data_IF_334275943943
#
_entry.id   IF_334275943943
#
_cell.length_a   1.000
_cell.length_b   1.000
_cell.length_c   1.000
_cell.angle_alpha   90.00
_cell.angle_beta   90.00
_cell.angle_gamma   90.00
#
_symmetry.space_group_name_H-M   'P 1'
#
loop_
_entity.id
_entity.type
_entity.pdbx_description
1 polymer ?
#
# COMPACT_ATOMS: atom_id res chain seq x y z
N UNK A 1 -17.25 10.78 35.46
CA UNK A 1 -17.39 9.74 33.99
C UNK A 1 -16.70 10.58 33.13
N UNK A 2 -15.46 10.78 32.87
CA UNK A 2 -14.74 11.87 31.62
C UNK A 2 -15.58 10.86 30.23
N UNK A 3 -15.76 11.16 30.07
CA UNK A 3 -15.94 10.74 28.18
C UNK A 3 -14.75 10.95 27.32
N UNK A 4 -14.43 10.01 27.55
CA UNK A 4 -12.93 9.91 26.32
C UNK A 4 -13.43 10.24 24.96
N UNK A 5 -12.64 11.15 23.91
CA UNK A 5 -13.28 11.92 23.11
C UNK A 5 -13.22 10.68 22.22
N UNK A 6 -14.90 10.42 21.65
CA UNK A 6 -14.85 9.27 20.64
C UNK A 6 -13.50 9.43 19.34
N UNK A 7 -12.61 7.97 19.08
CA UNK A 7 -11.68 8.44 18.15
C UNK A 7 -12.20 9.07 16.86
N UNK A 8 -11.98 9.85 15.93
CA UNK A 8 -12.06 10.27 14.81
C UNK A 8 -12.37 8.88 13.80
N UNK A 9 -14.07 8.79 13.14
CA UNK A 9 -13.75 8.32 12.31
C UNK A 9 -12.89 7.85 11.15
N UNK A 10 -12.39 6.65 11.25
CA UNK A 10 -11.20 5.95 10.74
C UNK A 10 -11.22 6.35 8.99
N UNK A 11 -12.48 5.85 8.27
CA UNK A 11 -13.00 6.34 7.12
C UNK A 11 -12.85 7.90 6.58
N UNK A 12 -13.37 8.80 7.16
CA UNK A 12 -12.93 10.20 7.34
C UNK A 12 -11.61 10.54 7.24
N UNK A 13 -10.09 9.90 8.35
CA UNK A 13 -9.16 10.49 8.17
C UNK A 13 -8.24 9.57 7.12
N UNK A 14 -8.47 8.34 6.23
CA UNK A 14 -8.49 7.95 5.31
C UNK A 14 -8.72 8.61 4.54
N UNK A 15 -10.31 9.00 4.29
CA UNK A 15 -10.48 10.34 2.54
C UNK A 15 -9.93 11.83 2.90
N UNK A 16 -9.15 11.78 4.07
CA UNK A 16 -8.59 12.85 4.55
C UNK A 16 -7.31 12.72 4.06
N UNK A 17 -6.22 11.56 4.01
CA UNK A 17 -4.99 11.19 3.32
C UNK A 17 -5.26 11.36 1.84
N UNK A 18 -6.23 9.96 1.48
CA UNK A 18 -6.77 10.06 0.00
C UNK A 18 -8.32 9.34 0.18
N UNK A 19 -9.08 9.59 -0.93
CA UNK A 19 -10.18 8.55 -0.69
C UNK A 19 -9.74 7.26 -1.62
N UNK A 20 -10.60 5.92 -1.37
CA UNK A 20 -10.30 4.76 -2.11
C UNK A 20 -10.04 5.19 -3.17
N UNK A 21 -10.66 5.13 -4.55
CA UNK A 21 -10.60 5.38 -5.50
C UNK A 21 -9.34 5.93 -6.24
N UNK A 22 -8.78 6.79 -5.26
CA UNK A 22 -7.71 7.95 -5.55
C UNK A 22 -6.30 6.85 -5.33
N UNK A 23 -6.25 6.18 -4.13
CA UNK A 23 -5.15 5.17 -3.84
C UNK A 23 -5.37 4.07 -4.99
N UNK A 24 -6.26 3.74 -5.16
CA UNK A 24 -6.62 2.82 -6.06
C UNK A 24 -5.76 3.04 -7.46
N UNK A 25 -6.54 4.11 -8.08
CA UNK A 25 -5.65 5.02 -9.09
C UNK A 25 -4.34 4.96 -9.46
N UNK A 26 -3.64 5.83 -8.45
CA UNK A 26 -2.19 5.92 -7.53
C UNK A 26 -1.83 4.42 -7.68
N UNK A 27 -2.38 3.15 -7.08
CA UNK A 27 -1.77 1.74 -7.52
C UNK A 27 -1.34 1.44 -8.09
N UNK A 28 -2.53 2.07 -9.41
CA UNK A 28 -2.88 1.22 -10.39
C UNK A 28 -1.53 1.89 -11.55
N UNK A 29 -1.80 2.98 -11.38
CA UNK A 29 -0.20 4.03 -12.31
C UNK A 29 1.03 3.33 -11.94
N UNK A 30 1.44 3.13 -10.38
CA UNK A 30 2.79 2.75 -9.76
C UNK A 30 2.91 1.15 -10.65
N UNK A 31 1.80 0.11 -10.61
CA UNK A 31 2.02 -0.66 -11.15
C UNK A 31 2.04 -1.00 -12.88
N UNK A 32 1.62 0.12 -13.47
CA UNK A 32 1.54 0.43 -14.78
C UNK A 32 3.09 0.67 -15.21
N UNK A 33 3.40 2.22 -14.57
CA UNK A 33 4.46 2.66 -14.87
C UNK A 33 6.14 1.69 -14.72
N UNK A 34 5.49 1.27 -13.32
CA UNK A 34 6.68 0.13 -12.87
C UNK A 34 7.09 -1.17 -14.07
N UNK A 35 6.07 -1.94 -14.54
CA UNK A 35 5.82 -2.98 -15.72
C UNK A 35 6.67 -2.04 -17.16
N UNK A 36 6.13 -0.63 -17.40
CA UNK A 36 6.82 -0.03 -18.17
C UNK A 36 8.71 0.48 -18.43
N UNK A 37 8.84 0.13 -17.40
CA UNK A 37 10.26 0.40 -16.98
C UNK A 37 10.98 -0.67 -16.96
N UNK A 38 10.41 -1.81 -16.40
CA UNK A 38 10.70 -3.30 -16.38
C UNK A 38 11.17 -4.27 -17.65
N UNK A 39 9.80 -3.97 -18.65
CA UNK A 39 9.41 -4.38 -19.81
C UNK A 39 8.89 -3.18 -20.85
N UNK A 40 9.92 -2.30 -21.06
CA UNK A 40 9.72 -1.57 -21.83
C UNK A 40 8.71 -2.53 -23.53
N UNK A 41 7.80 -1.39 -23.76
CA UNK A 41 6.96 -2.48 -25.09
C UNK A 41 6.17 -3.07 -24.76
N UNK A 42 5.56 -3.59 -23.70
CA UNK A 42 4.61 -5.04 -23.19
C UNK A 42 3.20 -4.20 -23.67
N UNK A 43 2.42 -5.07 -23.79
CA UNK A 43 0.82 -4.16 -24.63
C UNK A 43 -0.13 -3.82 -23.24
N UNK A 44 -0.23 -2.85 -23.28
CA UNK A 44 -1.37 -2.04 -21.82
C UNK A 44 -1.92 -2.99 -21.41
N UNK A 45 -1.57 -2.81 -20.08
CA UNK A 45 -2.03 -3.90 -19.48
C UNK A 45 -3.92 -3.36 -18.54
N UNK A 46 -4.82 -4.23 -18.72
CA UNK A 46 -6.10 -4.19 -17.74
C UNK A 46 -6.01 -3.74 -16.35
N UNK A 47 -7.08 -2.78 -15.72
CA UNK A 47 -7.06 -2.41 -14.80
C UNK A 47 -7.28 -3.68 -13.63
N UNK A 48 -8.14 -4.94 -14.45
CA UNK A 48 -8.52 -6.05 -13.82
C UNK A 48 -6.81 -7.09 -13.02
N UNK A 49 -6.06 -6.66 -14.13
CA UNK A 49 -4.44 -7.88 -14.23
C UNK A 49 -3.62 -7.07 -13.05
N UNK A 50 -4.20 -5.20 -13.57
CA UNK A 50 -3.00 -4.76 -12.07
C UNK A 50 -3.91 -5.10 -10.79
N UNK A 51 -4.84 -5.45 -10.71
CA UNK A 51 -5.19 -5.30 -9.22
C UNK A 51 -5.56 -6.68 -8.75
N UNK A 52 -4.90 -7.85 -10.08
CA UNK A 52 -4.17 -9.41 -9.00
C UNK A 52 -2.93 -8.74 -8.36
N UNK A 53 -3.32 -9.85 -7.36
CA UNK A 53 -2.83 -9.21 -6.32
C UNK A 53 -1.00 -10.36 -6.49
N UNK A 54 -1.35 -11.86 -7.36
CA UNK A 54 -0.23 -12.47 -8.31
C UNK A 54 0.53 -11.78 -8.76
N UNK A 55 -0.22 -10.64 -9.62
CA UNK A 55 0.59 -9.58 -10.69
C UNK A 55 1.58 -8.97 -10.15
N UNK A 56 0.58 -8.12 -8.89
CA UNK A 56 1.33 -7.17 -8.38
C UNK A 56 2.41 -7.53 -7.81
N UNK A 57 2.57 -8.63 -6.91
CA UNK A 57 3.82 -9.75 -6.20
C UNK A 57 4.86 -9.55 -7.19
N UNK A 58 4.77 -9.88 -8.71
CA UNK A 58 5.87 -9.94 -9.64
C UNK A 58 6.67 -8.85 -9.69
N UNK A 59 5.65 -8.07 -10.38
CA UNK A 59 5.96 -6.59 -10.46
C UNK A 59 6.79 -5.55 -9.24
N UNK A 60 5.72 -6.37 -8.46
CA UNK A 60 6.75 -5.62 -6.66
C UNK A 60 7.99 -6.12 -6.31
N UNK A 61 8.20 -7.47 -6.65
CA UNK A 61 9.37 -8.45 -6.24
C UNK A 61 10.51 -7.85 -7.47
N UNK A 62 10.09 -7.62 -8.66
CA UNK A 62 11.28 -7.10 -10.23
C UNK A 62 11.59 -5.32 -9.69
N UNK A 63 10.68 -4.70 -8.78
CA UNK A 63 10.89 -3.45 -8.36
C UNK A 63 11.24 -3.05 -7.49
N UNK A 64 11.50 -4.39 -6.15
CA UNK A 64 12.18 -4.38 -5.20
C UNK A 64 13.39 -5.22 -5.70
N UNK A 65 13.87 -5.83 -7.08
CA UNK A 65 15.43 -6.20 -7.30
C UNK A 65 15.42 -7.56 -6.91
N UNK A 66 14.51 -8.24 -6.32
CA UNK A 66 14.64 -9.62 -5.63
C UNK A 66 14.54 -10.83 -6.76
N UNK A 67 13.71 -10.30 -7.63
CA UNK A 67 13.30 -11.50 -8.89
C UNK A 67 13.43 -10.75 -9.89
N UNK A 68 13.79 -11.25 -11.23
CA UNK A 68 13.50 -10.30 -12.77
C UNK A 68 11.91 -10.78 -12.95
N UNK A 69 11.30 -10.06 -13.76
CA UNK A 69 10.36 -9.95 -14.08
C UNK A 69 10.25 -10.74 -15.06
N UNK A 70 8.97 -11.92 -15.22
CA UNK A 70 8.44 -12.67 -15.90
C UNK A 70 6.76 -12.73 -15.90
N UNK A 71 6.67 -12.86 -17.41
CA UNK A 71 5.43 -12.54 -17.88
C UNK A 71 5.03 -14.06 -17.96
N UNK A 72 3.78 -14.33 -17.17
CA UNK A 72 3.31 -15.70 -16.53
C UNK A 72 1.78 -15.36 -16.38
N UNK A 73 1.42 -16.33 -16.67
CA UNK A 73 -0.06 -16.68 -16.34
C UNK A 73 -0.86 -16.64 -15.10
N UNK A 74 -1.09 -15.30 -14.75
CA UNK A 74 -2.01 -14.73 -13.77
C UNK A 74 -3.46 -15.12 -13.48
N UNK A 75 -4.08 -15.70 -14.68
CA UNK A 75 -5.58 -15.33 -15.04
C UNK A 75 -6.35 -16.18 -13.24
N UNK A 76 -6.88 -14.86 -12.76
CA UNK A 76 -7.82 -16.39 -10.97
C UNK A 76 -8.93 -16.37 -12.14
N UNK A 77 -9.66 -16.09 -13.35
CA UNK A 77 -11.00 -15.92 -13.38
C UNK A 77 -11.45 -17.74 -13.51
N UNK A 78 -10.24 -18.43 -13.85
CA UNK A 78 -11.01 -19.77 -13.91
C UNK A 78 -10.86 -20.53 -12.69
N UNK A 79 -10.23 -19.97 -11.90
CA UNK A 79 -10.20 -20.66 -10.07
C UNK A 79 -11.02 -19.60 -9.06
N UNK A 80 -11.70 -18.48 -9.57
CA UNK A 80 -12.46 -17.66 -8.63
C UNK A 80 -13.63 -18.01 -8.82
N UNK A 81 -14.31 -17.49 -7.67
CA UNK A 81 -16.27 -17.30 -7.58
C UNK A 81 -16.02 -15.95 -7.17
N UNK A 82 -16.96 -14.88 -8.12
CA UNK A 82 -17.02 -13.61 -7.79
C UNK A 82 -18.40 -13.48 -6.75
N UNK A 83 -18.29 -12.77 -5.45
CA UNK A 83 -19.30 -12.59 -4.45
C UNK A 83 -19.51 -11.25 -4.48
N UNK A 84 -21.17 -10.64 -4.85
CA UNK A 84 -21.46 -9.48 -3.99
C UNK A 84 -20.94 -8.89 -2.99
N UNK A 85 -20.21 -7.38 -2.87
CA UNK A 85 -20.38 -7.24 -1.72
C UNK A 85 -20.49 -5.86 -1.74
N UNK A 86 -21.99 -5.50 -1.94
CA UNK A 86 -22.34 -3.93 -2.22
C UNK A 86 -22.13 -3.70 -3.41
N UNK A 87 -21.59 -2.61 -4.27
CA UNK A 87 -21.39 -1.64 -5.36
C UNK A 87 -19.79 -2.52 -6.05
N UNK A 88 -19.21 -3.58 -5.37
CA UNK A 88 -17.92 -4.40 -5.63
C UNK A 88 -18.65 -5.73 -5.40
N UNK A 89 -17.53 -6.50 -6.47
CA UNK A 89 -17.72 -8.17 -5.93
C UNK A 89 -16.14 -8.34 -5.23
N UNK A 90 -16.27 -8.84 -4.41
CA UNK A 90 -14.55 -10.01 -4.24
C UNK A 90 -14.61 -11.25 -4.62
N UNK A 91 -13.69 -11.51 -5.84
CA UNK A 91 -13.22 -13.01 -5.97
C UNK A 91 -12.99 -13.53 -4.46
N UNK A 92 -13.57 -15.13 -4.65
CA UNK A 92 -13.08 -15.94 -4.13
C UNK A 92 -12.37 -16.99 -4.56
N UNK A 93 -11.68 -17.23 -4.04
CA UNK A 93 -10.67 -18.62 -4.64
C UNK A 93 -11.31 -20.41 -4.30
N UNK A 94 -12.02 -20.77 -5.17
CA UNK A 94 -13.26 -21.69 -4.55
C UNK A 94 -12.68 -23.09 -6.06
N UNK A 95 -12.28 -23.02 -7.19
CA UNK A 95 -11.80 -23.51 -8.07
C UNK A 95 -10.47 -24.68 -7.61
N UNK A 96 -10.53 -26.21 -8.01
CA UNK A 96 -10.05 -26.91 -7.85
C UNK A 96 -8.57 -26.79 -8.08
N UNK A 97 -7.90 -25.90 -9.08
CA UNK A 97 -6.61 -25.95 -9.62
C UNK A 97 -5.62 -24.61 -8.53
N UNK A 98 -6.69 -24.07 -7.80
CA UNK A 98 -6.29 -23.04 -7.09
C UNK A 98 -5.31 -23.55 -5.77
N UNK A 99 -5.27 -24.06 -4.86
CA UNK A 99 -4.15 -24.91 -4.71
C UNK A 99 -3.03 -24.83 -5.38
N UNK A 100 -2.85 -25.26 -6.67
CA UNK A 100 -1.56 -25.20 -7.31
C UNK A 100 -0.83 -23.49 -7.59
N UNK A 101 -2.02 -22.88 -8.37
CA UNK A 101 -1.99 -22.23 -8.98
C UNK A 101 -1.40 -20.48 -7.68
N UNK A 102 -1.35 -20.68 -6.42
CA UNK A 102 -1.74 -20.04 -5.10
C UNK A 102 -0.50 -20.56 -4.26
N UNK A 103 0.28 -21.85 -4.78
CA UNK A 103 1.13 -22.64 -3.86
C UNK A 103 2.31 -21.38 -3.17
N UNK A 104 2.59 -20.48 -4.13
CA UNK A 104 4.08 -19.17 -3.92
C UNK A 104 3.53 -18.64 -2.94
N UNK A 105 2.22 -18.16 -3.15
CA UNK A 105 1.61 -17.24 -1.85
C UNK A 105 1.47 -18.19 -1.02
N UNK A 106 1.09 -19.24 -0.95
CA UNK A 106 1.11 -20.03 0.55
C UNK A 106 2.29 -20.38 1.56
N UNK A 107 3.41 -20.63 0.91
CA UNK A 107 4.72 -20.67 1.31
C UNK A 107 5.14 -19.50 1.76
N UNK A 108 4.96 -18.30 0.99
CA UNK A 108 5.19 -17.02 1.65
C UNK A 108 4.86 -16.41 2.76
N UNK A 109 3.16 -16.67 3.00
CA UNK A 109 2.81 -16.53 3.68
C UNK A 109 3.01 -16.92 5.03
N UNK A 110 3.10 -18.35 4.64
CA UNK A 110 3.75 -19.29 5.95
C UNK A 110 4.53 -18.81 6.39
N UNK A 111 5.65 -18.55 5.76
CA UNK A 111 7.33 -18.16 6.64
C UNK A 111 7.06 -16.88 7.19
N UNK A 112 6.18 -15.70 6.45
CA UNK A 112 5.55 -14.44 7.72
C UNK A 112 5.37 -14.72 9.17
N UNK A 113 4.12 -15.56 8.74
CA UNK A 113 2.78 -15.93 9.56
C UNK A 113 3.60 -16.80 10.86
N UNK A 114 3.93 -18.32 10.18
CA UNK A 114 4.27 -19.49 11.17
C UNK A 114 5.39 -19.92 10.73
N UNK A 115 6.11 -19.36 10.52
CA UNK A 115 7.90 -20.25 10.39
C UNK A 115 8.40 -21.51 10.96
N UNK A 116 8.54 -22.36 9.36
CA UNK A 116 8.82 -24.21 10.07
C UNK A 116 7.69 -24.98 10.33
N UNK A 117 6.43 -24.10 9.96
CA UNK A 117 5.54 -25.54 9.37
C UNK A 117 5.45 -25.51 8.00
N UNK A 118 4.63 -26.46 7.66
CA UNK A 118 3.95 -26.47 6.11
C UNK A 118 2.88 -25.80 5.59
N UNK A 119 3.28 -24.93 4.74
CA UNK A 119 2.44 -24.20 3.77
C UNK A 119 0.54 -24.83 4.08
N UNK A 120 -0.20 -23.94 4.52
CA UNK A 120 -1.75 -23.70 4.61
C UNK A 120 -2.46 -24.46 3.25
N UNK A 121 -3.10 -24.80 3.38
CA UNK A 121 -3.97 -25.47 1.92
C UNK A 121 -5.57 -24.59 1.34
N UNK A 122 -5.86 -24.43 0.66
CA UNK A 122 -6.86 -23.56 0.38
C UNK A 122 -8.25 -24.77 0.54
N UNK A 123 -9.38 -24.42 1.41
CA UNK A 123 -10.69 -24.97 1.13
C UNK A 123 -11.33 -24.49 0.11
N UNK A 124 -11.57 -25.79 -0.59
CA UNK A 124 -11.75 -25.26 -2.60
C UNK A 124 -13.56 -26.16 -2.12
N UNK A 125 -14.20 -26.14 -3.01
CA UNK A 125 -15.74 -26.94 -2.86
C UNK A 125 -16.45 -27.15 -2.03
N UNK A 126 -16.38 -25.92 -1.01
CA UNK A 126 -17.17 -25.87 0.08
C UNK A 126 -18.41 -24.66 0.04
N UNK A 127 -19.38 -25.41 -0.20
CA UNK A 127 -20.36 -24.61 -0.58
C UNK A 127 -20.89 -23.99 0.65
N UNK A 128 -20.77 -24.46 2.18
CA UNK A 128 -21.40 -23.99 3.20
C UNK A 128 -20.12 -22.82 3.68
N UNK A 129 -19.01 -23.00 3.66
CA UNK A 129 -17.63 -21.91 3.73
C UNK A 129 -18.31 -21.04 2.66
N UNK A 130 -18.30 -21.30 1.62
CA UNK A 130 -18.83 -20.33 0.49
C UNK A 130 -20.06 -18.87 0.88
N UNK A 131 -21.11 -19.74 1.17
CA UNK A 131 -22.37 -19.30 1.82
C UNK A 131 -22.04 -18.26 2.86
N UNK A 132 -21.40 -18.87 3.98
CA UNK A 132 -20.69 -17.95 4.73
C UNK A 132 -20.47 -16.86 4.50
N UNK A 133 -18.85 -16.92 3.56
CA UNK A 133 -18.56 -15.60 3.46
C UNK A 133 -19.32 -14.40 2.71
N UNK A 134 -20.11 -15.23 1.96
CA UNK A 134 -20.99 -14.50 1.03
C UNK A 134 -22.03 -13.35 1.86
N UNK A 135 -22.85 -14.49 3.51
CA UNK A 135 -22.79 -13.60 4.41
C UNK A 135 -22.29 -12.89 5.09
N UNK A 136 -20.80 -13.24 5.16
CA UNK A 136 -20.04 -11.94 6.10
C UNK A 136 -19.68 -10.72 5.56
N UNK A 137 -19.56 -11.12 4.38
CA UNK A 137 -19.55 -9.56 3.19
C UNK A 137 -20.48 -9.20 3.43
N UNK A 138 -21.91 -9.34 3.16
CA UNK A 138 -22.97 -8.33 3.50
C UNK A 138 -23.36 -8.04 5.15
N UNK A 139 -22.99 -9.07 5.98
CA UNK A 139 -22.36 -8.41 7.01
C UNK A 139 -21.93 -7.06 7.96
N UNK A 140 -20.06 -6.95 7.00
CA UNK A 140 -19.53 -5.85 6.67
C UNK A 140 -20.60 -4.96 6.46
N UNK A 141 -20.84 -4.85 5.49
CA UNK A 141 -21.66 -3.85 4.74
C UNK A 141 -23.58 -3.22 5.56
N UNK A 142 -23.52 -4.02 6.06
CA UNK A 142 -25.06 -3.97 6.88
C UNK A 142 -24.44 -3.34 8.42
N UNK A 143 -23.12 -3.79 9.20
CA UNK A 143 -23.18 -3.23 10.13
C UNK A 143 -22.76 -1.75 10.37
N UNK A 144 -21.08 -1.61 9.17
CA UNK A 144 -20.32 -0.69 8.78
C UNK A 144 -20.04 -0.12 7.45
N UNK A 145 -21.35 0.24 7.00
CA UNK A 145 -21.59 0.57 5.61
C UNK A 145 -20.28 1.03 5.09
N UNK A 146 -19.56 2.06 5.83
CA UNK A 146 -18.83 3.27 5.39
C UNK A 146 -17.07 2.73 5.31
N UNK A 147 -16.75 1.86 6.48
CA UNK A 147 -15.93 0.98 6.40
C UNK A 147 -15.54 0.09 5.03
N UNK A 148 -17.02 -1.03 5.15
CA UNK A 148 -16.83 -1.43 4.22
C UNK A 148 -16.93 -0.75 2.58
N UNK A 149 -17.23 0.28 2.10
CA UNK A 149 -16.45 0.77 1.27
C UNK A 149 -15.46 1.19 0.59
N UNK A 150 -14.80 1.59 2.09
CA UNK A 150 -13.02 2.35 2.20
C UNK A 150 -12.39 1.02 2.45
N UNK A 151 -12.82 0.00 2.64
CA UNK A 151 -11.26 -1.49 2.81
C UNK A 151 -11.49 -2.23 2.01
N UNK A 152 -12.87 -2.99 1.18
CA UNK A 152 -13.44 -4.00 0.34
C UNK A 152 -12.52 -3.22 -1.09
N UNK A 153 -12.29 -2.05 -1.36
CA UNK A 153 -12.19 -1.90 -2.72
C UNK A 153 -10.83 -2.28 -3.04
N UNK A 154 -9.70 -2.11 -1.76
CA UNK A 154 -8.22 -2.86 -1.71
C UNK A 154 -8.25 -3.96 -1.85
N UNK A 155 -9.39 -5.18 -1.41
CA UNK A 155 -9.35 -6.61 -1.70
C UNK A 155 -9.36 -7.17 -2.74
N UNK A 156 -8.44 -7.46 -3.11
CA UNK A 156 -8.34 -7.97 -4.85
C UNK A 156 -8.98 -10.00 -4.41
N UNK A 157 -8.51 -10.52 -3.64
CA UNK A 157 -8.86 -12.15 -3.67
C UNK A 157 -8.40 -11.97 -2.19
N UNK A 158 -9.85 -13.30 -1.97
CA UNK A 158 -10.09 -13.76 -0.29
C UNK A 158 -9.89 -15.31 -0.68
N UNK A 159 -9.16 -15.90 0.22
CA UNK A 159 -8.81 -17.27 0.19
C UNK A 159 -9.58 -18.00 1.60
N UNK A 160 -10.55 -18.93 1.71
CA UNK A 160 -10.61 -19.69 2.84
C UNK A 160 -9.66 -20.95 3.16
N UNK A 161 -8.82 -21.23 3.78
CA UNK A 161 -8.21 -21.81 4.85
C UNK A 161 -9.16 -23.36 4.71
N UNK A 162 -8.18 -24.38 4.44
CA UNK A 162 -8.41 -25.38 5.49
C UNK A 162 -8.09 -25.43 6.44
N UNK A 163 -8.90 -26.01 7.40
CA UNK A 163 -8.40 -25.70 8.77
C UNK A 163 -7.60 -26.95 9.11
N UNK A 164 -7.64 -28.36 8.54
CA UNK A 164 -6.93 -29.35 8.93
C UNK A 164 -5.37 -28.95 8.76
N UNK A 165 -4.97 -27.80 7.80
CA UNK A 165 -3.54 -27.63 6.92
C UNK A 165 -2.98 -25.75 7.76
N UNK A 166 -4.16 -25.58 7.78
CA UNK A 166 -4.04 -23.58 8.38
C UNK A 166 -3.08 -23.66 9.72
N UNK A 167 -3.00 -24.68 10.18
CA UNK A 167 -1.83 -24.67 11.62
C UNK A 167 -2.52 -23.80 12.57
N UNK A 168 -3.46 -23.70 12.57
CA UNK A 168 -3.98 -22.26 13.78
C UNK A 168 -4.34 -20.60 12.83
N UNK A 169 -3.70 -20.79 11.90
CA UNK A 169 -3.53 -19.63 10.85
C UNK A 169 -5.46 -19.15 11.26
N UNK A 170 -5.91 -17.80 12.20
CA UNK A 170 -7.28 -17.42 11.79
C UNK A 170 -7.33 -16.47 10.85
N UNK A 171 -6.62 -15.72 10.09
CA UNK A 171 -6.82 -14.62 9.24
C UNK A 171 -5.09 -14.17 8.91
N UNK A 172 -4.97 -13.84 7.85
CA UNK A 172 -3.93 -13.02 7.42
C UNK A 172 -3.59 -12.67 5.97
N UNK A 173 -2.76 -11.39 5.94
CA UNK A 173 -2.14 -10.54 4.62
C UNK A 173 -1.23 -10.29 4.86
N UNK A 174 -0.49 -9.79 3.25
CA UNK A 174 1.01 -9.39 2.81
C UNK A 174 1.90 -8.75 2.09
N UNK A 175 2.19 -7.89 2.14
CA UNK A 175 2.84 -6.76 1.46
C UNK A 175 2.98 -7.58 0.77
N UNK A 176 3.66 -8.70 0.35
CA UNK A 176 4.05 -9.12 -0.78
C UNK A 176 2.97 -9.57 -1.65
N UNK A 177 2.14 -10.20 -1.02
CA UNK A 177 0.74 -10.31 -2.07
C UNK A 177 -0.51 -9.13 -2.06
N UNK A 178 -0.08 -7.90 -2.20
CA UNK A 178 -1.83 -6.70 -1.84
C UNK A 178 -2.55 -6.69 -1.77
N UNK A 179 -3.57 -7.04 -1.45
CA UNK A 179 -5.07 -7.05 -2.00
C UNK A 179 -5.35 -8.56 -2.22
N UNK A 180 -4.35 -9.81 -1.89
CA UNK A 180 -4.65 -11.17 -0.61
C UNK A 180 -5.06 -11.16 0.25
N UNK A 181 -6.38 -11.83 1.06
CA UNK A 181 -6.57 -11.71 2.20
C UNK A 181 -7.10 -13.60 2.04
N UNK A 182 -6.69 -14.13 3.78
CA UNK A 182 -6.54 -15.50 4.01
C UNK A 182 -7.13 -15.29 5.37
N UNK A 183 -8.68 -16.42 5.54
CA UNK A 183 -9.43 -16.32 6.44
C UNK A 183 -9.51 -17.66 6.94
N UNK A 184 -9.40 -18.52 7.95
CA UNK A 184 -9.75 -20.07 8.37
C UNK A 184 -11.23 -20.02 8.19
N UNK A 185 -11.70 -21.07 7.49
CA UNK A 185 -12.82 -22.03 7.45
C UNK A 185 -13.75 -21.21 8.78
N UNK A 186 -14.92 -19.93 7.70
CA UNK A 186 -15.37 -19.63 9.14
C UNK A 186 -16.91 -20.16 9.52
N UNK A 187 -16.86 -19.92 10.95
CA UNK A 187 -18.10 -20.64 11.71
C UNK A 187 -19.31 -19.88 11.75
N UNK A 188 -19.30 -18.67 11.33
CA UNK A 188 -19.94 -17.45 11.42
C UNK A 188 -19.90 -16.44 10.56
N UNK A 189 -21.02 -15.37 9.82
CA UNK A 189 -21.06 -14.64 8.56
C UNK A 189 -19.98 -13.19 9.41
N UNK A 190 -20.14 -13.61 11.52
CA UNK A 190 -19.58 -11.95 11.91
C UNK A 190 -17.70 -12.86 12.11
N UNK A 191 -17.62 -14.09 12.03
CA UNK A 191 -16.02 -14.17 12.11
C UNK A 191 -15.23 -13.94 10.73
N UNK A 192 -16.04 -14.03 9.36
CA UNK A 192 -15.74 -13.39 7.82
C UNK A 192 -16.09 -11.83 8.19
N UNK A 193 -16.67 -11.38 8.99
CA UNK A 193 -16.82 -9.57 8.88
C UNK A 193 -16.06 -9.41 9.73
N UNK A 194 -15.09 -9.86 10.49
CA UNK A 194 -13.94 -9.20 11.59
C UNK A 194 -13.29 -9.48 10.78
N UNK A 195 -12.87 -10.52 10.04
CA UNK A 195 -11.47 -11.00 9.15
C UNK A 195 -11.33 -9.83 8.29
N UNK A 196 -12.03 -9.76 7.53
CA UNK A 196 -12.14 -8.59 6.30
C UNK A 196 -12.43 -7.20 6.61
N UNK A 197 -12.56 -6.50 8.23
CA UNK A 197 -12.07 -5.51 8.30
C UNK A 197 -10.62 -5.21 8.96
N UNK A 198 -10.52 -6.31 9.51
CA UNK A 198 -8.88 -6.44 9.77
C UNK A 198 -7.70 -6.68 8.60
N UNK A 199 -7.98 -7.43 7.92
CA UNK A 199 -7.04 -8.15 6.82
C UNK A 199 -7.19 -6.81 5.94
N UNK A 200 -8.82 -6.17 5.29
CA UNK A 200 -9.06 -5.05 4.63
C UNK A 200 -8.26 -4.10 4.98
N UNK A 201 -8.05 -3.73 6.36
CA UNK A 201 -7.38 -2.40 6.99
C UNK A 201 -5.88 -2.51 6.70
N UNK A 202 -4.93 -3.51 6.98
CA UNK A 202 -3.64 -4.03 6.36
C UNK A 202 -3.24 -3.83 4.78
N UNK A 203 -4.48 -4.37 4.22
CA UNK A 203 -4.52 -4.46 2.48
C UNK A 203 -4.58 -2.86 2.73
N UNK A 204 -5.12 -2.20 2.82
CA UNK A 204 -5.47 -0.21 2.97
C UNK A 204 -4.03 -0.01 3.00
N UNK A 205 -3.79 -0.39 4.19
CA UNK A 205 -2.48 0.51 4.54
C UNK A 205 -1.07 0.05 3.75
N UNK A 206 -1.05 -1.30 3.19
CA UNK A 206 -0.25 -1.49 2.27
C UNK A 206 -0.45 -0.42 0.69
N UNK A 207 -1.19 -0.43 0.47
CA UNK A 207 -1.26 0.60 -0.92
C UNK A 207 -1.45 1.96 -0.08
N UNK A 208 -1.68 2.63 0.88
CA UNK A 208 -0.97 3.76 1.38
C UNK A 208 0.31 3.83 1.41
N UNK A 209 1.56 2.62 1.66
CA UNK A 209 2.24 2.87 2.23
C UNK A 209 3.08 2.59 1.04
N UNK A 210 2.81 2.52 -0.66
CA UNK A 210 3.16 2.49 -1.23
C UNK A 210 3.26 3.83 -2.35
N UNK A 211 2.15 4.11 -1.99
CA UNK A 211 1.85 5.37 -2.74
C UNK A 211 1.87 6.85 -1.70
N UNK A 212 2.05 6.59 -0.63
CA UNK A 212 2.20 7.91 0.25
C UNK A 212 3.84 7.63 1.55
N UNK A 213 3.62 8.84 2.04
CA UNK A 213 5.19 8.56 2.77
C UNK A 213 4.64 8.34 4.53
N UNK A 214 5.21 6.72 3.91
CA UNK A 214 4.90 5.96 5.79
C UNK A 214 6.09 5.65 6.32
N UNK A 215 6.88 4.94 6.16
CA UNK A 215 8.41 4.46 6.91
C UNK A 215 9.43 5.24 5.87
N UNK A 216 10.63 5.89 6.69
CA UNK A 216 11.47 6.01 6.29
C UNK A 216 12.28 4.62 5.90
N UNK A 217 13.57 5.22 5.26
CA UNK A 217 14.32 3.71 4.92
C UNK A 217 15.63 3.40 5.93
N UNK A 218 16.25 4.06 7.26
CA UNK A 218 16.56 3.58 8.09
C UNK A 218 15.84 4.09 9.31
N UNK A 219 14.96 4.67 9.61
CA UNK A 219 14.44 5.44 11.04
C UNK A 219 13.82 4.08 11.85
N UNK A 220 13.62 2.79 11.48
CA UNK A 220 12.91 1.45 12.00
C UNK A 220 13.86 0.50 13.24
N UNK A 221 15.36 0.69 12.22
CA UNK A 221 16.31 -0.36 12.63
C UNK A 221 16.34 -0.68 14.00
N UNK A 222 16.40 -2.06 14.71
CA UNK A 222 16.30 -2.27 15.84
C UNK A 222 15.45 -1.67 16.76
N UNK A 223 14.68 -1.08 16.10
CA UNK A 223 13.17 -0.35 17.50
C UNK A 223 12.14 -1.76 17.05
N UNK A 224 11.77 -2.18 18.37
CA UNK A 224 10.59 -2.95 18.70
C UNK A 224 9.67 -2.97 19.59
N UNK A 225 8.04 -3.28 19.25
CA UNK A 225 7.38 -2.95 20.58
C UNK A 225 7.09 -4.27 21.11
N UNK A 226 7.15 -5.03 21.83
CA UNK A 226 6.15 -6.23 22.64
C UNK A 226 4.77 -5.91 23.05
N UNK A 227 3.70 -5.94 22.88
CA UNK A 227 2.30 -5.94 22.96
C UNK A 227 2.29 -6.47 24.25
N UNK A 228 1.06 -6.10 25.21
CA UNK A 228 1.06 -7.21 26.86
C UNK A 228 0.31 -7.95 26.92
N UNK A 229 -0.09 -8.46 25.38
CA UNK A 229 -0.93 -9.62 25.07
C UNK A 229 -0.28 -10.39 24.44
N UNK A 230 0.55 -10.66 23.72
CA UNK A 230 1.67 -11.10 22.94
C UNK A 230 3.51 -11.13 23.60
N UNK A 231 4.15 -12.34 23.60
CA UNK A 231 5.61 -12.32 23.44
C UNK A 231 6.02 -12.13 22.10
N UNK A 232 5.61 -12.04 21.09
CA UNK A 232 6.22 -11.24 19.85
C UNK A 232 6.79 -10.32 19.61
N UNK A 233 7.85 -10.16 19.62
CA UNK A 233 8.49 -8.82 19.31
C UNK A 233 8.30 -8.07 17.70
N UNK A 234 7.51 -6.64 17.65
CA UNK A 234 7.43 -6.52 16.30
C UNK A 234 8.17 -5.38 16.35
N UNK A 235 8.32 -5.15 14.77
CA UNK A 235 9.61 -4.44 14.18
C UNK A 235 8.15 -2.31 14.04
N UNK A 236 8.47 -1.83 14.15
CA UNK A 236 7.90 -0.32 13.80
C UNK A 236 6.87 -0.90 12.41
N UNK A 237 7.05 -0.97 11.43
CA UNK A 237 5.89 -1.31 10.12
C UNK A 237 5.16 -1.91 10.70
N UNK A 238 5.39 -3.45 11.37
CA UNK A 238 4.11 -4.39 11.62
C UNK A 238 3.20 -4.22 12.94
N UNK A 239 3.98 -3.30 13.91
CA UNK A 239 3.36 -2.05 15.05
C UNK A 239 2.34 -1.29 14.08
N UNK A 240 2.66 -0.13 13.57
CA UNK A 240 1.86 0.68 12.49
C UNK A 240 0.68 0.13 11.87
N UNK A 241 1.31 -1.06 11.16
CA UNK A 241 -0.08 -2.29 10.65
C UNK A 241 -0.58 -2.96 11.74
N UNK A 242 -0.52 -3.02 12.82
CA UNK A 242 -1.51 -3.34 14.20
C UNK A 242 -2.17 -2.43 14.15
N UNK A 243 -1.42 -1.24 14.90
CA UNK A 243 -2.57 -0.19 15.21
C UNK A 243 -3.67 0.10 14.03
N UNK A 244 -3.20 0.70 12.54
CA UNK A 244 -4.03 0.43 11.68
C UNK A 244 -5.33 -0.38 11.85
N UNK A 245 -5.00 -1.50 12.24
CA UNK A 245 -5.91 -2.73 11.63
C UNK A 245 -7.38 -2.64 12.79
N UNK A 246 -6.06 -3.00 14.42
CA UNK A 246 -7.49 -2.35 15.25
C UNK A 246 -7.86 -1.08 15.71
N UNK A 247 -7.89 -0.44 15.54
CA UNK A 247 -8.42 1.24 15.12
C UNK A 247 -9.41 1.00 13.84
N UNK A 248 -9.42 0.26 12.89
CA UNK A 248 -10.63 -0.33 12.12
C UNK A 248 -11.37 -1.14 12.75
N UNK A 249 -10.99 -1.95 13.55
CA UNK A 249 -11.68 -2.66 14.34
C UNK A 249 -12.68 -2.51 15.35
N UNK A 250 -11.73 -0.96 16.00
CA UNK A 250 -12.37 -0.72 17.22
C UNK A 250 -13.58 0.05 16.67
N UNK A 251 -13.51 0.97 15.72
CA UNK A 251 -14.82 1.67 15.01
C UNK A 251 -15.93 0.41 14.45
N UNK A 252 -15.85 -0.59 14.14
CA UNK A 252 -16.82 -1.66 13.39
C UNK A 252 -16.95 -2.28 14.69
N UNK A 253 -16.44 -2.66 15.77
CA UNK A 253 -16.78 -2.95 17.01
C UNK A 253 -17.51 -2.17 17.75
N UNK A 254 -17.70 -0.39 17.82
CA UNK A 254 -19.13 0.37 18.08
C UNK A 254 -19.90 -0.07 17.48
N UNK A 255 -20.22 0.01 15.82
CA UNK A 255 -20.73 -0.26 15.04
C UNK A 255 -21.87 -1.01 15.34
N UNK A 256 -21.01 -2.56 15.41
CA UNK A 256 -22.13 -3.84 16.32
C UNK A 256 -22.49 -3.53 18.17
N UNK A 257 -22.25 -3.00 18.53
CA UNK A 257 -22.58 -2.31 19.56
C UNK A 257 -23.39 -1.43 19.18
N UNK A 258 -23.44 -0.43 18.47
CA UNK A 258 -24.93 0.23 18.22
C UNK A 258 -25.77 -0.15 17.79
N UNK A 259 -25.52 -1.28 17.28
CA UNK A 259 -26.80 -2.07 16.30
C UNK A 259 -27.29 -3.89 17.90
N UNK A 260 -26.74 -3.40 18.63
CA UNK A 260 -27.27 -4.58 20.05
C UNK A 260 -27.10 -6.01 19.62
N UNK A 261 -25.67 -6.08 18.92
CA UNK A 261 -25.42 -7.44 17.77
C UNK A 261 -24.42 -8.27 18.68
N UNK A 262 -23.65 -7.35 19.75
CA UNK A 262 -22.58 -7.72 20.52
C UNK A 262 -22.84 -9.51 21.21
N UNK A 263 -23.54 -9.77 21.62
CA UNK A 263 -24.26 -11.03 21.84
C UNK A 263 -23.79 -12.57 20.97
N UNK A 264 -24.06 -11.96 19.27
CA UNK A 264 -23.68 -12.93 18.34
C UNK A 264 -21.93 -12.99 17.67
N UNK A 265 -21.49 -11.94 18.89
CA UNK A 265 -19.76 -12.45 18.47
C UNK A 265 -19.21 -14.01 18.82
N UNK A 266 -18.33 -14.59 18.42
CA UNK A 266 -17.96 -15.86 18.87
C UNK A 266 -16.85 -15.32 19.79
N UNK A 267 -16.85 -16.50 21.01
CA UNK A 267 -15.54 -16.37 22.05
C UNK A 267 -14.41 -15.75 21.81
N UNK A 268 -13.81 -16.05 20.71
CA UNK A 268 -12.42 -15.55 19.82
C UNK A 268 -12.80 -14.57 19.25
N UNK A 269 -13.81 -13.32 19.24
CA UNK A 269 -13.68 -12.09 18.57
C UNK A 269 -12.74 -11.07 19.33
N UNK A 270 -12.10 -10.25 18.55
CA UNK A 270 -11.08 -9.29 19.05
C UNK A 270 -11.63 -8.03 19.15
N UNK A 271 -13.24 -8.07 18.73
CA UNK A 271 -14.00 -6.95 18.46
C UNK A 271 -13.50 -6.16 20.14
N UNK A 272 -14.12 -6.95 21.19
CA UNK A 272 -14.13 -6.54 23.00
C UNK A 272 -12.92 -5.86 22.90
N UNK A 273 -11.61 -6.21 22.37
CA UNK A 273 -10.48 -5.51 22.32
C UNK A 273 -9.91 -4.94 21.69
N UNK A 274 -9.92 -4.81 20.71
CA UNK A 274 -9.35 -3.63 19.72
C UNK A 274 -9.09 -2.05 20.01
N UNK A 275 -9.91 -1.45 20.59
CA UNK A 275 -9.54 -0.42 21.44
C UNK A 275 -8.85 -0.62 22.06
N UNK A 276 -8.87 -1.03 23.21
CA UNK A 276 -7.66 -1.46 24.27
C UNK A 276 -6.11 -1.43 23.88
N UNK A 277 -6.00 -2.39 22.56
CA UNK A 277 -4.83 -2.99 21.72
C UNK A 277 -4.63 -1.53 21.01
N UNK A 278 -5.82 -0.87 20.17
CA UNK A 278 -4.97 0.12 19.56
C UNK A 278 -4.37 1.34 20.31
N UNK A 279 -5.12 1.31 21.44
CA UNK A 279 -4.33 2.54 22.07
C UNK A 279 -3.27 1.95 22.58
N UNK A 280 -2.67 0.74 23.30
CA UNK A 280 -1.48 0.22 23.99
C UNK A 280 -0.41 0.75 22.63
N UNK A 281 -0.92 0.47 21.06
CA UNK A 281 0.33 0.49 19.94
C UNK A 281 0.32 1.78 19.54
N UNK A 282 -0.79 2.32 20.00
CA UNK A 282 -0.47 4.11 19.58
C UNK A 282 0.06 4.93 20.24
N UNK A 283 0.20 4.79 21.39
CA UNK A 283 1.22 5.57 22.67
C UNK A 283 2.07 4.74 22.39
N UNK A 284 2.58 3.93 22.08
CA UNK A 284 3.82 3.30 21.78
C UNK A 284 4.69 4.34 20.42
N UNK A 285 3.84 3.93 19.55
CA UNK A 285 4.10 5.05 18.57
C UNK A 285 4.24 6.36 18.54
N UNK A 286 3.53 6.95 19.34
CA UNK A 286 3.85 8.04 19.72
C UNK A 286 5.15 8.70 20.32
N UNK A 287 5.62 7.59 20.91
CA UNK A 287 7.37 7.90 21.51
C UNK A 287 8.50 7.11 20.62
N UNK A 288 7.72 6.90 19.07
CA UNK A 288 8.63 6.09 18.20
C UNK A 288 8.21 7.44 16.87
N UNK A 289 7.75 8.46 16.94
CA UNK A 289 7.33 9.04 16.20
C UNK A 289 8.08 9.43 15.09
N UNK A 290 9.87 9.72 15.41
CA UNK A 290 10.63 9.98 14.52
C UNK A 290 11.04 8.98 13.25
N UNK A 291 10.53 7.60 13.65
CA UNK A 291 10.49 6.39 12.97
C UNK A 291 9.43 6.59 12.13
N UNK A 292 8.78 7.39 11.71
CA UNK A 292 7.53 7.13 10.91
C UNK A 292 8.00 8.24 9.84
N UNK A 293 7.42 8.37 8.78
CA UNK A 293 7.10 9.68 7.69
C UNK A 293 5.50 10.81 8.01
N UNK A 294 5.99 11.47 7.37
CA UNK A 294 4.72 12.80 7.21
C UNK A 294 3.75 12.02 7.66
N UNK A 295 3.11 11.32 6.59
CA UNK A 295 1.69 10.67 6.57
C UNK A 295 1.12 9.65 7.30
N UNK A 296 1.96 8.78 7.84
CA UNK A 296 2.40 7.98 9.27
C UNK A 296 2.22 8.73 10.28
N UNK A 297 2.68 9.90 10.92
CA UNK A 297 2.56 10.52 12.06
C UNK A 297 1.54 11.15 11.97
N UNK A 298 0.85 11.97 10.23
CA UNK A 298 -0.80 12.55 10.62
C UNK A 298 -1.47 11.39 11.05
N UNK A 299 -1.53 9.85 10.13
CA UNK A 299 -2.69 9.63 10.70
C UNK A 299 -2.23 9.03 12.02
N UNK A 300 -1.13 8.78 12.66
CA UNK A 300 -1.20 8.04 14.40
C UNK A 300 -1.92 9.46 15.14
N UNK A 301 -1.59 10.75 14.68
CA UNK A 301 -1.70 11.49 15.75
C UNK A 301 -3.21 12.15 15.58
N UNK A 302 -3.59 12.26 14.62
CA UNK A 302 -5.24 12.44 14.12
C UNK A 302 -6.09 10.84 14.87
N UNK A 303 -5.63 9.64 14.71
CA UNK A 303 -6.30 8.59 14.81
C UNK A 303 -6.38 9.04 16.83
N UNK A 304 -5.17 8.95 17.09
CA UNK A 304 -4.73 8.91 18.70
C UNK A 304 -5.44 10.53 19.53
N UNK A 305 -5.85 11.21 18.42
CA UNK A 305 -6.54 12.74 19.06
C UNK A 305 -5.90 13.60 19.81
N UNK A 306 -4.17 13.65 18.93
CA UNK A 306 -3.16 14.08 20.07
C UNK A 306 -2.79 15.32 19.43
N UNK A 307 -3.47 16.24 19.80
CA UNK A 307 -3.12 18.22 19.00
C UNK A 307 -2.03 18.61 19.27
N UNK A 308 -0.81 17.93 19.51
CA UNK A 308 0.88 17.72 19.05
C UNK A 308 0.95 18.11 17.52
N UNK A 309 0.47 18.75 16.75
CA UNK A 309 0.86 18.76 14.96
C UNK A 309 1.66 18.25 14.85
N UNK A 310 1.91 17.67 13.69
CA UNK A 310 3.28 17.28 12.71
C UNK A 310 4.32 18.47 13.14
N UNK A 311 5.12 18.41 13.52
CA UNK A 311 6.40 19.16 13.38
C UNK A 311 6.49 19.09 12.00
N UNK A 312 6.37 20.60 11.24
CA UNK A 312 6.73 21.07 9.92
C UNK A 312 8.58 20.68 9.98
N UNK A 313 8.43 19.49 8.82
CA UNK A 313 9.51 19.18 7.99
C UNK A 313 10.24 20.22 7.54
N UNK A 314 11.26 20.44 8.88
CA UNK A 314 12.23 21.76 7.48
C UNK A 314 12.70 21.25 6.14
N UNK A 315 12.02 22.40 5.38
CA UNK A 315 12.70 21.73 4.02
C UNK A 315 14.08 22.03 3.88
N UNK A 316 14.85 20.69 2.92
CA UNK A 316 16.24 20.20 2.89
C UNK A 316 16.04 21.32 2.11
N UNK A 317 16.99 22.43 1.65
CA UNK A 317 16.82 23.62 1.12
C UNK A 317 18.50 23.75 0.96
N UNK A 318 18.93 23.26 0.00
CA UNK A 318 20.43 23.03 -1.02
C UNK A 318 20.29 24.40 -1.58
N UNK A 319 20.81 25.69 -1.62
CA UNK A 319 20.86 26.66 -2.77
C UNK A 319 20.49 26.32 -4.03
N UNK A 320 19.68 26.82 -4.90
CA UNK A 320 19.62 26.36 -6.65
C UNK A 320 20.68 27.52 -6.91
N UNK A 321 21.26 26.81 -7.72
CA UNK A 321 22.56 27.66 -8.57
C UNK A 321 21.54 28.24 -9.96
N UNK A 322 22.46 29.68 -10.16
CA UNK A 322 21.68 30.33 -11.52
C UNK A 322 22.15 28.90 -12.67
N UNK A 323 20.86 28.94 -13.57
CA UNK A 323 21.54 27.73 -14.28
C UNK A 323 20.20 27.70 -15.15
N UNK A 324 20.38 26.90 -16.37
CA UNK A 324 19.00 26.34 -16.91
C UNK A 324 18.54 25.05 -16.34
N UNK A 325 17.67 24.13 -16.65
CA UNK A 325 17.22 23.31 -16.00
C UNK A 325 16.30 22.31 -16.39
N UNK A 326 16.47 21.01 -16.53
CA UNK A 326 15.85 20.70 -17.57
C UNK A 326 15.01 18.74 -16.61
N UNK A 327 13.95 18.40 -17.38
CA UNK A 327 13.50 17.22 -16.84
C UNK A 327 14.80 16.19 -17.04
N UNK A 328 15.32 14.85 -16.41
CA UNK A 328 15.63 14.26 -16.90
C UNK A 328 15.28 13.23 -17.63
N UNK A 329 16.02 13.21 -19.24
CA UNK A 329 14.97 12.86 -20.13
C UNK A 329 14.92 10.95 -20.20
N UNK A 330 15.64 10.89 -19.13
CA UNK A 330 15.49 9.03 -19.30
C UNK A 330 13.73 8.65 -18.36
N UNK A 331 13.65 10.32 -17.74
CA UNK A 331 12.34 9.76 -16.74
C UNK A 331 10.64 9.64 -17.59
N UNK A 332 10.23 8.94 -17.42
CA UNK A 332 8.49 9.06 -17.60
C UNK A 332 8.07 9.31 -16.34
N UNK A 333 6.89 10.27 -16.60
CA UNK A 333 5.68 10.81 -15.92
C UNK A 333 4.10 10.08 -16.42
N UNK A 334 3.79 9.68 -15.30
CA UNK A 334 2.21 9.15 -15.11
C UNK A 334 1.48 10.44 -14.62
N UNK A 335 1.08 11.39 -14.68
CA UNK A 335 -0.27 12.51 -13.94
C UNK A 335 -1.38 11.20 -13.51
N UNK A 336 -2.00 11.41 -12.51
CA UNK A 336 -3.26 11.54 -11.81
C UNK A 336 -4.78 12.10 -12.24
N UNK A 337 -5.74 12.19 -12.80
CA UNK A 337 -6.61 13.18 -12.85
C UNK A 337 -6.98 13.65 -11.48
N UNK A 338 -7.58 12.34 -10.56
CA UNK A 338 -7.98 12.74 -9.11
C UNK A 338 -7.34 13.25 -8.41
N UNK A 339 -6.08 13.24 -8.49
CA UNK A 339 -5.11 13.98 -7.28
C UNK A 339 -4.41 15.06 -7.80
N UNK A 340 -4.00 15.23 -9.18
CA UNK A 340 -3.03 16.09 -9.80
C UNK A 340 -1.39 15.53 -8.84
N UNK A 341 -1.40 14.78 -8.15
CA UNK A 341 -0.03 13.38 -8.21
C UNK A 341 0.53 13.69 -9.33
N UNK A 342 2.10 13.04 -9.25
CA UNK A 342 2.85 12.74 -10.70
C UNK A 342 3.21 11.49 -10.19
N UNK A 343 3.35 10.63 -10.96
CA UNK A 343 4.50 9.27 -10.35
C UNK A 343 5.68 9.75 -11.42
N UNK A 344 6.98 9.68 -11.41
CA UNK A 344 8.07 10.07 -11.74
C UNK A 344 9.05 8.45 -12.43
N UNK A 345 9.16 7.87 -12.90
CA UNK A 345 10.16 6.74 -12.91
C UNK A 345 10.97 6.63 -14.12
N UNK A 346 12.36 6.31 -13.35
CA UNK A 346 13.61 6.02 -14.12
C UNK A 346 14.24 4.67 -14.19
N UNK A 347 14.81 4.19 -15.54
CA UNK A 347 14.80 3.08 -15.89
C UNK A 347 15.67 2.88 -14.85
N UNK A 348 16.38 1.52 -14.42
CA UNK A 348 17.57 1.16 -13.59
C UNK A 348 17.11 -0.32 -13.46
N UNK A 349 18.32 -0.96 -12.75
CA UNK A 349 18.54 -2.30 -12.34
C UNK A 349 18.36 -2.17 -10.66
N UNK A 350 17.53 -1.87 -9.47
CA UNK A 350 16.18 -2.09 -10.14
C UNK A 350 15.28 -0.65 -10.73
N UNK A 351 14.55 -0.37 -11.32
CA UNK A 351 13.78 0.82 -11.54
C UNK A 351 14.06 1.62 -10.04
N UNK A 352 14.18 3.24 -10.27
CA UNK A 352 13.64 4.23 -9.47
C UNK A 352 12.45 4.99 -9.69
N UNK A 353 11.40 4.97 -8.63
CA UNK A 353 10.31 5.57 -8.80
C UNK A 353 9.65 6.57 -7.91
N UNK A 354 9.54 7.32 -7.89
CA UNK A 354 9.45 8.73 -7.27
C UNK A 354 7.84 9.57 -7.12
N UNK A 355 6.97 9.65 -6.06
CA UNK A 355 5.60 10.52 -5.88
C UNK A 355 6.13 11.74 -6.08
N UNK A 356 5.55 12.76 -7.07
CA UNK A 356 5.61 14.10 -6.55
C UNK A 356 4.16 14.85 -6.22
N UNK A 357 3.83 15.47 -5.68
CA UNK A 357 2.65 16.46 -5.38
C UNK A 357 2.87 17.61 -5.51
N UNK A 358 1.62 18.62 -5.30
CA UNK A 358 1.43 19.97 -5.29
C UNK A 358 2.36 20.89 -6.86
N UNK A 359 3.25 21.85 -5.80
CA UNK A 359 4.46 22.41 -7.03
C UNK A 359 5.42 21.88 -7.58
N UNK A 360 5.38 20.48 -6.98
CA UNK A 360 6.35 19.27 -7.26
C UNK A 360 6.24 19.19 -8.71
N UNK A 361 4.91 18.41 -8.58
CA UNK A 361 4.25 17.34 -9.75
C UNK A 361 4.37 18.48 -10.87
N UNK A 362 3.27 19.49 -10.80
CA UNK A 362 3.51 21.10 -11.85
C UNK A 362 4.78 21.17 -12.26
N UNK A 363 5.58 21.62 -11.63
CA UNK A 363 6.62 21.93 -12.12
C UNK A 363 7.48 20.55 -12.75
N UNK A 364 7.56 19.62 -12.83
CA UNK A 364 8.06 18.03 -13.07
C UNK A 364 7.33 18.33 -14.48
N UNK A 365 6.21 18.39 -14.78
CA UNK A 365 5.63 18.53 -15.67
C UNK A 365 5.24 19.59 -17.02
N UNK A 366 5.56 20.77 -16.33
CA UNK A 366 5.72 22.41 -17.05
C UNK A 366 7.33 22.07 -17.73
N UNK A 367 8.29 21.08 -17.24
CA UNK A 367 9.84 20.93 -17.42
C UNK A 367 9.58 19.55 -18.43
N UNK A 368 8.75 18.41 -18.16
CA UNK A 368 8.64 17.59 -19.53
C UNK A 368 8.00 18.23 -20.86
N UNK A 369 7.41 19.53 -20.71
CA UNK A 369 6.89 19.96 -21.75
C UNK A 369 7.55 21.01 -22.52
N UNK A 370 8.83 21.46 -21.59
CA UNK A 370 9.96 22.27 -22.15
C UNK A 370 11.77 21.59 -21.80
N UNK A 371 11.77 20.70 -23.40
CA UNK A 371 13.04 19.81 -23.41
C UNK A 371 14.39 20.41 -23.61
N UNK A 372 14.27 21.52 -23.77
CA UNK A 372 15.78 22.41 -23.62
C UNK A 372 16.32 23.17 -22.40
N UNK A 373 15.16 22.50 -21.43
CA UNK A 373 14.85 23.57 -19.52
C UNK A 373 14.49 24.86 -19.91
N UNK A 374 14.12 25.06 -18.44
CA UNK A 374 13.83 26.92 -18.10
C UNK A 374 15.09 27.24 -17.33
N UNK A 375 15.21 28.44 -17.62
CA UNK A 375 16.11 29.60 -16.54
C UNK A 375 15.29 29.50 -15.60
N UNK A 376 16.02 29.90 -14.30
CA UNK A 376 16.08 29.71 -13.15
C UNK A 376 14.45 31.46 -12.85
N UNK A 377 14.95 32.15 -13.80
CA UNK A 377 14.01 33.18 -14.52
C UNK A 377 12.95 33.03 -14.51
N UNK A 378 12.85 32.09 -15.39
CA UNK A 378 10.96 31.76 -15.82
C UNK A 378 10.61 30.84 -15.14
N UNK A 379 11.19 29.88 -14.35
CA UNK A 379 10.75 28.66 -13.00
C UNK A 379 10.09 30.13 -11.97
N UNK A 380 10.29 30.69 -11.65
CA UNK A 380 10.14 31.87 -10.91
C UNK A 380 11.16 31.33 -9.30
N UNK A 381 11.21 32.61 -8.70
CA UNK A 381 11.95 32.80 -6.83
C UNK A 381 11.43 31.72 -6.12
N UNK A 382 9.81 31.80 -6.00
CA UNK A 382 9.18 31.33 -5.15
C UNK A 382 9.40 29.46 -5.03
N UNK A 383 9.61 28.95 -6.43
CA UNK A 383 9.46 27.70 -6.90
C UNK A 383 11.00 27.16 -6.54
N UNK A 384 11.99 27.94 -5.91
CA UNK A 384 13.51 27.46 -6.29
C UNK A 384 13.67 26.44 -4.93
N UNK A 385 13.04 26.13 -4.28
CA UNK A 385 13.13 25.33 -2.65
C UNK A 385 12.55 24.15 -3.75
N UNK A 386 11.45 24.20 -4.25
CA UNK A 386 11.07 22.81 -4.99
C UNK A 386 11.50 22.14 -5.72
N UNK A 387 12.28 23.51 -6.91
CA UNK A 387 13.04 22.79 -7.79
C UNK A 387 14.80 22.61 -6.94
N UNK A 388 15.26 22.89 -5.86
CA UNK A 388 16.30 22.24 -5.35
C UNK A 388 15.91 21.00 -5.11
N UNK A 389 15.22 20.56 -4.30
CA UNK A 389 14.45 19.14 -3.94
C UNK A 389 14.25 18.53 -5.53
N UNK A 390 13.88 18.59 -6.23
CA UNK A 390 13.67 17.78 -7.46
C UNK A 390 15.18 17.75 -7.90
N UNK A 391 16.04 18.44 -7.78
CA UNK A 391 17.69 18.48 -8.03
C UNK A 391 18.27 17.40 -7.38
N UNK A 392 18.07 17.62 -6.39
CA UNK A 392 18.89 16.91 -4.81
C UNK A 392 18.12 15.16 -5.13
N UNK A 393 17.14 15.30 -5.73
CA UNK A 393 16.23 14.02 -5.91
C UNK A 393 16.85 12.95 -7.36
N UNK A 394 17.59 14.03 -8.27
CA UNK A 394 18.43 14.01 -9.41
C UNK A 394 17.02 13.89 -10.83
N UNK A 395 15.64 14.18 -10.12
CA UNK A 395 15.23 14.24 -11.49
C UNK A 395 15.11 15.18 -12.29
N UNK A 396 15.71 16.71 -11.88
CA UNK A 396 16.28 17.58 -12.89
C UNK A 396 17.75 17.97 -12.51
N UNK A 397 18.25 17.95 -13.93
CA UNK A 397 19.32 18.21 -14.31
C UNK A 397 19.61 19.67 -14.16
N UNK A 398 20.66 20.43 -13.51
CA UNK A 398 21.17 21.76 -14.17
C UNK A 398 22.32 21.66 -15.36
N UNK A 399 22.29 22.67 -16.52
CA UNK A 399 22.87 22.81 -17.52
C UNK A 399 23.54 24.15 -17.01
N UNK A 400 24.97 24.15 -17.29
CA UNK A 400 25.94 25.06 -16.92
C UNK A 400 25.46 26.28 -17.92
N UNK A 401 24.97 27.49 -17.72
CA UNK A 401 24.53 28.77 -18.90
C UNK A 401 26.51 28.73 -20.24
N UNK A 402 26.27 27.87 -21.34
CA UNK A 402 27.08 28.53 -22.53
C UNK A 402 27.85 27.15 -22.65
N UNK A 403 27.79 25.71 -22.43
CA UNK A 403 28.11 24.86 -22.39
C UNK A 403 27.94 24.20 -23.60
N UNK A 404 28.38 24.73 -25.03
CA UNK A 404 27.94 23.71 -26.21
C UNK A 404 28.40 22.34 -26.04
N UNK A 405 27.24 21.43 -25.83
CA UNK A 405 27.61 19.99 -25.86
C UNK A 405 28.59 20.20 -27.02
N UNK A 406 30.18 19.79 -26.86
CA UNK A 406 31.07 19.33 -28.02
C UNK A 406 30.67 17.72 -28.37
N UNK A 407 30.14 17.55 -29.67
CA UNK A 407 30.01 16.51 -30.25
C UNK A 407 31.46 16.17 -30.45
N UNK A 408 32.32 15.28 -29.56
CA UNK A 408 33.52 15.07 -30.16
C UNK A 408 33.20 13.38 -30.51
N UNK A 409 32.73 13.40 -32.00
CA UNK A 409 33.15 12.36 -32.47
C UNK A 409 34.55 11.45 -32.12
N UNK A 410 34.33 10.63 -31.49
CA UNK A 410 36.05 9.82 -31.44
C UNK A 410 35.93 8.72 -32.59
N UNK A 411 36.15 9.18 -33.42
CA UNK A 411 36.77 8.23 -34.86
C UNK A 411 38.31 7.68 -34.30
N UNK A 412 37.83 6.44 -34.02
CA UNK A 412 39.13 5.83 -32.93
C UNK A 412 39.98 4.87 -34.66
N UNK A 413 40.54 5.47 -35.27
CA UNK A 413 41.58 4.97 -36.25
C UNK A 413 42.81 4.18 -35.54
N UNK A 414 42.28 2.83 -35.58
CA UNK A 414 42.89 2.07 -35.67
C UNK A 414 44.58 1.81 -36.44
N UNK A 415 45.75 2.46 -36.05
CA UNK A 415 47.08 2.21 -36.02
C UNK A 415 47.46 0.92 -35.74
N UNK A 416 47.92 0.02 -36.39
CA UNK A 416 48.40 -1.21 -35.93
C UNK A 416 49.41 -1.87 -35.35
N UNK A 417 49.59 -3.03 -34.44
CA UNK A 417 51.11 -3.80 -34.36
C UNK A 417 50.41 -5.18 -34.67
#
# INVERSE_FOLDING_TARGET
MYSRPAWPDATTVHAALAPAHAVIEERRALYRLGLDLLAPGHEPVPDAQLDNPLFRFRIGEALAGRLPYVDADDDLGPITTELPAGPVSIRVATGADANDRLAEAMRVIQTQSLPGRRPPRLLTGDDEALATVAAGLRKVREVSPALADDLLAHVGLLVVLDPATSGGLISASSRLFPGLVLIDRPSSPYEVAEAIIHEGAHVKLFDFAITRNFLGADAAEGRVFRPSWSSAAWPVEQVLAAFHAYTCLAQFAQDVERQGEMSRLGPDSLLSRARERATEIGRWLLGEDDALEFDARWLLRTLMCDETGPGQLSPVTRPVLSGHYALDPLLRLARMEATGRVLAGRPGDPPELHWLDGEAADLAVELSQAPAGKSLSEIGAERATVLGALVEATLVRAAPRGGVLSSSDGTFASEGN
#
